data_IF_190746461550
#
_entry.id   IF_190746461550
#
_cell.length_a   1.000
_cell.length_b   1.000
_cell.length_c   1.000
_cell.angle_alpha   90.00
_cell.angle_beta   90.00
_cell.angle_gamma   90.00
#
_symmetry.space_group_name_H-M   'P 1'
#
loop_
_entity.id
_entity.type
_entity.pdbx_description
1 polymer ?
#
# COMPACT_ATOMS: atom_id res chain seq x y z
N UNK A 1 -38.51 -38.01 23.55
CA UNK A 1 -36.45 -38.90 22.80
C UNK A 1 -35.81 -37.83 23.01
N UNK A 2 -34.65 -37.59 23.92
CA UNK A 2 -33.91 -36.70 24.73
C UNK A 2 -32.01 -36.88 23.44
N UNK A 3 -31.80 -36.02 22.91
CA UNK A 3 -30.99 -36.81 21.80
C UNK A 3 -29.42 -35.99 22.72
N UNK A 4 -29.22 -36.13 23.93
CA UNK A 4 -28.37 -35.24 24.52
C UNK A 4 -27.33 -36.92 25.28
N UNK A 5 -27.73 -37.91 24.45
CA UNK A 5 -26.51 -39.21 25.12
C UNK A 5 -25.76 -39.75 23.89
N UNK A 6 -25.34 -39.29 23.41
CA UNK A 6 -24.40 -39.83 21.95
C UNK A 6 -23.07 -39.52 22.90
N UNK A 7 -22.19 -40.46 22.84
CA UNK A 7 -20.96 -40.00 24.04
C UNK A 7 -19.89 -39.52 23.05
N UNK A 8 -19.59 -38.66 22.72
CA UNK A 8 -18.23 -37.28 22.62
C UNK A 8 -17.51 -38.70 21.41
N UNK A 9 -17.14 -39.01 20.59
CA UNK A 9 -16.33 -39.56 19.76
C UNK A 9 -14.98 -38.98 19.59
N UNK A 10 -14.17 -39.10 19.93
CA UNK A 10 -12.80 -38.15 20.14
C UNK A 10 -12.32 -37.71 18.87
N UNK A 11 -13.09 -37.67 17.36
CA UNK A 11 -13.16 -37.59 16.70
C UNK A 11 -13.95 -36.08 15.69
N UNK A 12 -14.17 -35.89 16.52
CA UNK A 12 -15.09 -34.23 15.78
C UNK A 12 -15.66 -33.40 17.26
N UNK A 13 -15.69 -32.42 16.91
CA UNK A 13 -15.75 -31.11 16.09
C UNK A 13 -14.42 -30.88 15.44
N UNK A 14 -14.07 -31.24 14.58
CA UNK A 14 -12.92 -30.25 13.41
C UNK A 14 -13.55 -29.32 13.60
N UNK A 15 -13.11 -28.33 14.25
CA UNK A 15 -13.29 -26.72 13.84
C UNK A 15 -13.35 -26.90 11.98
N UNK A 16 -14.44 -25.89 11.91
CA UNK A 16 -14.57 -25.66 10.31
C UNK A 16 -13.03 -25.27 10.07
N UNK A 17 -12.15 -25.84 9.20
CA UNK A 17 -10.90 -25.19 8.83
C UNK A 17 -11.07 -23.98 7.87
N UNK A 18 -10.77 -22.73 8.33
CA UNK A 18 -11.04 -21.29 7.57
C UNK A 18 -11.25 -21.27 6.33
N UNK A 19 -11.94 -22.01 5.08
CA UNK A 19 -12.37 -21.65 3.58
C UNK A 19 -10.95 -20.50 3.39
N UNK A 20 -9.85 -20.58 3.01
CA UNK A 20 -8.95 -20.41 2.50
C UNK A 20 -9.36 -18.74 1.22
N UNK A 21 -9.59 -17.68 1.76
CA UNK A 21 -10.06 -16.67 0.75
C UNK A 21 -9.18 -16.61 -0.14
N UNK A 22 -8.18 -17.41 -0.29
CA UNK A 22 -7.65 -17.55 -1.50
C UNK A 22 -8.43 -18.31 -2.79
N UNK A 23 -9.29 -19.34 -2.42
CA UNK A 23 -9.47 -19.54 -3.26
C UNK A 23 -10.85 -19.00 -3.75
N UNK A 24 -11.37 -18.17 -3.11
CA UNK A 24 -12.62 -17.19 -3.19
C UNK A 24 -12.24 -15.79 -4.61
N UNK A 25 -10.58 -16.32 -5.10
CA UNK A 25 -9.89 -15.60 -6.12
C UNK A 25 -10.69 -15.89 -7.61
N UNK A 26 -11.52 -15.75 -7.69
CA UNK A 26 -11.87 -16.39 -9.28
C UNK A 26 -11.30 -16.08 -10.36
N UNK A 27 -10.65 -17.26 -11.18
CA UNK A 27 -9.75 -17.15 -12.15
C UNK A 27 -10.18 -15.65 -13.32
N UNK A 28 -10.59 -15.22 -12.79
CA UNK A 28 -11.11 -13.72 -13.47
C UNK A 28 -9.73 -13.06 -14.19
N UNK A 29 -8.81 -12.36 -13.21
CA UNK A 29 -7.65 -11.72 -12.88
C UNK A 29 -6.76 -11.68 -14.23
N UNK A 30 -6.58 -13.27 -13.96
CA UNK A 30 -5.55 -13.60 -14.76
C UNK A 30 -5.65 -13.92 -15.94
N UNK A 31 -6.72 -14.32 -16.80
CA UNK A 31 -7.30 -13.91 -17.81
C UNK A 31 -7.09 -12.28 -18.60
N UNK A 32 -7.60 -11.76 -17.61
CA UNK A 32 -7.59 -9.96 -18.18
C UNK A 32 -6.14 -9.50 -18.40
N UNK A 33 -5.47 -9.51 -17.66
CA UNK A 33 -3.23 -9.56 -17.64
C UNK A 33 -3.00 -10.57 -19.22
N UNK A 34 -3.67 -11.21 -19.41
CA UNK A 34 -3.14 -12.30 -21.19
C UNK A 34 -3.83 -11.28 -21.92
N UNK A 35 -5.18 -11.46 -21.73
CA UNK A 35 -6.09 -10.67 -22.97
C UNK A 35 -5.07 -8.80 -23.08
N UNK A 36 -5.18 -8.22 -22.44
CA UNK A 36 -4.39 -7.27 -22.26
C UNK A 36 -2.61 -6.99 -22.82
N UNK A 37 -2.17 -7.91 -22.36
CA UNK A 37 -0.98 -8.40 -22.77
C UNK A 37 -0.51 -8.28 -24.55
N UNK A 38 -2.02 -9.61 -24.72
CA UNK A 38 -1.38 -10.11 -25.92
C UNK A 38 -2.14 -9.18 -26.94
N UNK A 39 -3.34 -8.22 -26.63
CA UNK A 39 -3.73 -6.97 -27.34
C UNK A 39 -3.08 -5.98 -27.67
N UNK A 40 -2.34 -5.79 -26.57
CA UNK A 40 -1.61 -4.30 -26.44
C UNK A 40 0.34 -4.91 -27.17
N UNK A 41 0.58 -6.05 -27.81
CA UNK A 41 1.26 -6.53 -28.28
C UNK A 41 1.05 -6.66 -29.95
N UNK A 42 -0.48 -6.96 -30.25
CA UNK A 42 -0.80 -7.17 -31.76
C UNK A 42 -1.01 -5.39 -32.36
N UNK A 43 -1.68 -5.11 -31.02
CA UNK A 43 -1.48 -3.60 -31.33
C UNK A 43 -0.13 -2.44 -31.61
N UNK A 44 0.45 -3.03 -31.05
CA UNK A 44 2.09 -2.45 -30.92
C UNK A 44 2.74 -2.80 -32.44
N UNK A 45 2.64 -4.45 -32.79
CA UNK A 45 3.16 -4.96 -33.71
C UNK A 45 2.31 -4.30 -35.68
N UNK A 46 1.23 -4.21 -35.38
CA UNK A 46 0.57 -3.22 -36.40
C UNK A 46 0.61 -1.86 -36.30
N UNK A 47 1.12 -1.37 -34.89
CA UNK A 47 1.77 0.15 -35.13
C UNK A 47 3.05 0.42 -35.63
N UNK A 48 3.78 -0.39 -35.51
CA UNK A 48 5.21 -0.66 -36.07
C UNK A 48 5.14 -1.07 -37.23
N UNK A 49 4.16 -1.85 -38.10
CA UNK A 49 4.23 -2.25 -39.39
C UNK A 49 3.65 -1.06 -39.91
N UNK A 50 2.67 -0.49 -39.55
CA UNK A 50 1.89 1.12 -39.91
C UNK A 50 3.30 1.88 -40.10
N UNK A 51 3.85 2.16 -39.19
CA UNK A 51 4.93 3.37 -39.11
C UNK A 51 6.09 2.87 -39.86
N UNK A 52 6.57 1.98 -40.18
CA UNK A 52 7.53 1.05 -41.42
C UNK A 52 7.50 0.96 -42.74
N UNK A 53 6.65 0.47 -42.89
CA UNK A 53 5.89 -0.17 -44.07
C UNK A 53 6.04 0.84 -45.11
N UNK A 54 6.32 1.37 -46.32
CA UNK A 54 6.07 2.10 -47.25
C UNK A 54 4.70 1.86 -47.98
N UNK A 55 4.17 3.17 -48.65
CA UNK A 55 3.03 3.56 -49.18
C UNK A 55 2.48 2.21 -50.12
N UNK A 56 3.28 2.12 -50.84
CA UNK A 56 2.87 1.25 -51.85
C UNK A 56 2.05 -0.51 -51.45
N UNK A 57 2.83 -0.66 -50.25
CA UNK A 57 2.40 -1.76 -48.82
C UNK A 57 0.97 -1.96 -48.38
N UNK A 58 0.85 -0.77 -48.18
CA UNK A 58 -0.88 -0.49 -47.43
C UNK A 58 -1.53 -0.43 -48.35
N UNK A 59 -1.29 0.52 -49.64
CA UNK A 59 -2.15 0.70 -50.60
C UNK A 59 -2.79 -0.38 -51.17
N UNK A 60 -1.69 -1.88 -51.23
CA UNK A 60 -1.79 -3.13 -52.19
C UNK A 60 -3.17 -3.77 -50.91
N UNK A 61 -2.65 -3.84 -49.16
CA UNK A 61 -3.56 -4.07 -48.42
C UNK A 61 -5.12 -3.65 -48.20
N UNK A 62 -5.53 -2.54 -49.50
CA UNK A 62 -6.83 -2.11 -49.87
C UNK A 62 -6.80 -0.58 -48.58
N UNK A 63 -6.08 -0.29 -47.90
CA UNK A 63 -6.02 0.88 -46.75
C UNK A 63 -5.76 1.99 -47.46
N UNK A 64 -6.77 3.14 -48.04
CA UNK A 64 -6.29 4.05 -48.85
C UNK A 64 -6.64 5.40 -48.45
N UNK A 65 -6.75 5.04 -46.58
CA UNK A 65 -6.80 6.67 -45.74
C UNK A 65 -6.53 5.73 -44.36
N UNK A 66 -5.32 6.73 -44.18
CA UNK A 66 -4.63 6.52 -42.46
C UNK A 66 -4.26 7.45 -42.17
N UNK A 67 -3.80 7.93 -41.17
CA UNK A 67 -3.37 9.03 -40.55
C UNK A 67 -2.26 9.74 -40.88
N UNK A 68 -1.74 10.99 -40.83
CA UNK A 68 -0.34 11.26 -41.11
C UNK A 68 0.98 10.32 -40.47
N UNK A 69 2.11 10.06 -41.10
CA UNK A 69 2.83 9.16 -40.31
C UNK A 69 3.91 9.87 -39.28
N UNK A 70 3.67 11.50 -39.30
CA UNK A 70 4.37 12.45 -38.48
C UNK A 70 3.99 11.68 -37.01
N UNK A 71 2.61 10.52 -36.83
CA UNK A 71 2.31 10.31 -35.23
C UNK A 71 3.17 9.35 -35.23
N UNK A 72 3.44 8.86 -36.14
CA UNK A 72 4.74 7.71 -35.22
C UNK A 72 5.51 7.84 -34.54
N UNK A 73 6.31 8.97 -34.55
CA UNK A 73 6.68 9.99 -34.03
C UNK A 73 6.13 10.76 -32.54
N UNK A 74 4.82 11.55 -32.53
CA UNK A 74 4.50 12.38 -31.72
C UNK A 74 4.36 11.06 -30.82
N UNK A 75 3.06 10.35 -31.27
CA UNK A 75 2.95 9.68 -30.14
C UNK A 75 3.83 9.16 -29.03
N UNK A 76 5.23 8.64 -29.34
CA UNK A 76 6.03 8.19 -28.28
C UNK A 76 6.88 9.18 -28.03
N UNK A 77 7.19 10.43 -28.38
CA UNK A 77 7.54 11.74 -27.85
C UNK A 77 6.53 12.21 -26.60
N UNK A 78 5.39 12.17 -27.14
CA UNK A 78 4.17 12.83 -26.17
C UNK A 78 4.23 12.29 -25.22
N UNK A 79 4.18 10.76 -25.02
CA UNK A 79 4.30 9.86 -24.02
C UNK A 79 5.36 9.55 -22.71
N UNK A 80 6.64 10.06 -23.92
CA UNK A 80 7.31 10.86 -22.48
C UNK A 80 7.45 11.71 -21.91
N UNK A 81 7.39 12.89 -22.31
CA UNK A 81 6.70 14.02 -21.73
C UNK A 81 5.63 13.77 -20.76
N UNK A 82 4.75 12.92 -20.57
CA UNK A 82 3.42 12.68 -20.41
C UNK A 82 4.16 11.97 -19.04
N UNK A 83 4.97 10.87 -19.44
CA UNK A 83 5.66 10.75 -17.96
C UNK A 83 6.11 11.06 -17.06
N UNK A 84 7.39 12.02 -17.35
CA UNK A 84 7.68 13.11 -16.77
C UNK A 84 6.87 13.78 -16.33
N UNK A 85 6.07 14.38 -16.79
CA UNK A 85 4.89 15.07 -16.01
C UNK A 85 3.67 15.03 -14.81
N UNK A 86 4.14 13.19 -15.12
CA UNK A 86 3.21 12.68 -13.59
C UNK A 86 4.35 12.61 -12.82
N UNK A 87 5.62 12.62 -13.04
CA UNK A 87 6.64 12.43 -11.85
C UNK A 87 7.04 13.37 -11.01
N UNK A 88 7.01 14.31 -12.32
CA UNK A 88 6.94 16.27 -11.23
C UNK A 88 5.60 16.39 -10.98
N UNK A 89 4.74 16.23 -11.53
CA UNK A 89 2.98 16.52 -10.71
C UNK A 89 3.06 15.41 -9.18
N UNK A 90 3.39 14.63 -9.34
CA UNK A 90 3.59 13.68 -7.97
C UNK A 90 4.49 14.22 -6.86
N UNK A 91 5.42 14.87 -7.32
CA UNK A 91 6.66 15.18 -6.57
C UNK A 91 5.90 16.91 -5.85
N UNK A 92 5.66 17.06 -6.81
CA UNK A 92 5.29 18.58 -6.46
C UNK A 92 3.75 18.62 -5.26
N UNK A 93 2.99 17.34 -5.60
CA UNK A 93 1.57 16.87 -4.06
C UNK A 93 2.43 16.47 -3.29
N UNK A 94 3.64 15.46 -2.94
CA UNK A 94 4.34 14.92 -2.24
C UNK A 94 4.89 16.18 -1.25
N UNK A 95 5.76 17.21 -2.09
CA UNK A 95 6.10 18.37 -1.70
C UNK A 95 4.80 19.31 -0.88
N UNK A 96 3.59 19.49 -1.55
CA UNK A 96 2.34 19.99 -1.34
C UNK A 96 1.92 19.70 0.03
N UNK A 97 1.78 18.56 0.36
CA UNK A 97 1.18 17.64 1.30
C UNK A 97 2.19 17.52 2.39
N UNK A 98 3.65 18.14 2.54
CA UNK A 98 4.49 17.96 3.53
C UNK A 98 4.21 18.77 5.08
N UNK A 99 3.90 17.79 5.91
CA UNK A 99 3.42 18.97 6.97
C UNK A 99 5.22 19.59 7.56
N UNK A 100 4.88 20.92 8.32
CA UNK A 100 5.86 21.73 8.42
C UNK A 100 7.09 21.14 9.28
N UNK A 101 8.06 21.16 9.36
CA UNK A 101 9.22 21.02 9.92
C UNK A 101 9.29 20.67 11.63
N UNK A 102 8.48 21.61 12.00
CA UNK A 102 8.49 21.94 13.83
C UNK A 102 7.26 20.99 13.82
N UNK A 103 6.36 20.09 12.89
CA UNK A 103 5.06 19.29 13.31
C UNK A 103 5.72 18.42 13.74
N UNK A 104 4.89 17.58 14.94
CA UNK A 104 5.06 16.20 15.57
C UNK A 104 5.03 15.05 14.34
N UNK A 105 4.24 15.45 14.23
CA UNK A 105 3.54 14.42 12.71
C UNK A 105 4.55 14.31 11.49
N UNK A 106 5.49 14.93 11.91
CA UNK A 106 6.83 14.00 10.48
C UNK A 106 7.48 13.14 11.21
N UNK A 107 7.77 12.84 13.12
CA UNK A 107 8.41 12.25 13.45
C UNK A 107 7.24 11.30 13.95
N UNK A 108 5.79 11.32 14.42
CA UNK A 108 5.26 10.31 14.89
C UNK A 108 4.18 9.73 13.79
N UNK A 109 3.69 8.64 13.45
CA UNK A 109 2.72 8.24 13.07
C UNK A 109 1.51 7.82 13.88
N UNK A 110 0.51 7.81 13.45
CA UNK A 110 -0.84 7.13 13.57
C UNK A 110 -0.90 6.29 14.61
N UNK A 111 0.10 4.88 14.29
CA UNK A 111 0.40 3.93 15.71
C UNK A 111 1.23 3.93 16.28
N UNK A 112 2.18 5.05 16.55
CA UNK A 112 2.98 5.63 17.87
C UNK A 112 2.56 4.69 18.72
N UNK A 113 3.24 3.99 19.21
CA UNK A 113 2.97 3.87 20.85
C UNK A 113 3.69 4.71 22.18
N UNK A 114 3.06 5.74 21.95
CA UNK A 114 3.37 6.58 23.29
C UNK A 114 2.46 6.53 24.12
N UNK A 115 3.23 6.14 25.65
CA UNK A 115 2.05 6.28 26.90
C UNK A 115 1.38 7.04 27.48
N UNK A 116 0.17 6.93 27.14
CA UNK A 116 -0.62 8.53 27.82
C UNK A 116 -0.55 8.65 29.31
N UNK A 117 -0.48 9.65 29.44
CA UNK A 117 -0.63 9.93 30.91
C UNK A 117 -1.83 9.65 31.55
N UNK A 118 -1.92 8.85 32.49
CA UNK A 118 -3.37 7.85 33.09
C UNK A 118 -3.92 9.61 33.63
N UNK A 119 -4.74 10.53 33.07
CA UNK A 119 -5.42 11.20 33.82
C UNK A 119 -6.59 10.48 34.46
N UNK A 120 -6.34 9.72 35.67
CA UNK A 120 -7.19 9.29 36.21
C UNK A 120 -8.53 9.82 36.72
N UNK A 121 -9.89 9.02 36.18
CA UNK A 121 -11.30 8.75 36.92
C UNK A 121 -11.25 8.06 37.93
N UNK A 122 -10.42 7.48 38.36
CA UNK A 122 -10.04 6.65 39.47
C UNK A 122 -9.87 7.66 40.85
N UNK A 123 -10.81 8.25 41.32
CA UNK A 123 -10.46 9.08 42.51
C UNK A 123 -9.79 8.40 43.98
N UNK A 124 -9.66 7.20 43.68
CA UNK A 124 -8.53 6.71 44.71
C UNK A 124 -7.35 6.85 44.83
N UNK A 125 -6.42 6.83 43.27
CA UNK A 125 -5.35 7.09 43.62
C UNK A 125 -4.33 8.16 43.76
N UNK A 126 -4.55 8.62 44.83
CA UNK A 126 -3.90 10.24 44.40
C UNK A 126 -1.93 10.18 44.82
N UNK A 127 -1.86 9.00 44.29
CA UNK A 127 -0.40 8.79 44.04
C UNK A 127 -0.25 9.52 42.48
N UNK A 128 0.79 10.91 42.73
CA UNK A 128 1.61 11.60 42.07
C UNK A 128 1.17 11.25 40.22
N UNK A 129 1.71 12.49 39.83
CA UNK A 129 2.11 12.68 38.56
C UNK A 129 3.00 11.43 37.53
N UNK A 130 3.14 10.72 38.05
CA UNK A 130 4.22 9.67 38.16
C UNK A 130 4.23 9.19 36.32
N UNK A 131 5.79 9.54 35.89
CA UNK A 131 5.72 9.62 34.64
C UNK A 131 6.06 8.03 34.43
N UNK A 132 5.21 7.72 33.24
CA UNK A 132 5.12 5.91 32.75
C UNK A 132 6.53 5.49 32.48
N UNK A 133 7.33 5.90 31.87
CA UNK A 133 8.47 5.52 31.68
C UNK A 133 9.62 5.48 32.56
N UNK A 134 9.25 5.92 34.02
CA UNK A 134 9.90 5.39 35.43
C UNK A 134 9.16 4.80 35.98
N UNK A 135 7.88 4.55 36.00
CA UNK A 135 7.18 2.90 36.44
C UNK A 135 7.31 2.11 35.69
N UNK A 136 7.53 2.17 34.52
CA UNK A 136 8.46 1.08 33.87
C UNK A 136 9.75 0.67 33.89
N UNK A 137 10.31 1.26 34.81
CA UNK A 137 11.97 0.87 35.32
C UNK A 137 12.21 0.67 36.26
N UNK A 138 10.61 -0.13 37.27
CA UNK A 138 11.01 -0.54 38.45
C UNK A 138 11.35 -1.76 38.50
N UNK A 139 12.47 -2.51 39.34
CA UNK A 139 13.10 -4.02 39.04
C UNK A 139 11.52 -5.24 38.56
N UNK A 140 10.59 -4.60 39.31
CA UNK A 140 10.09 -5.93 39.13
C UNK A 140 8.68 -5.89 38.52
N UNK A 141 8.87 -4.74 37.41
CA UNK A 141 7.55 -4.00 36.52
C UNK A 141 8.02 -4.71 35.10
N UNK A 142 7.25 -5.10 34.20
CA UNK A 142 7.06 -5.94 33.19
C UNK A 142 6.56 -4.31 32.76
N UNK A 143 8.03 -4.16 31.44
CA UNK A 143 8.14 -3.15 30.14
C UNK A 143 6.38 -3.05 29.85
N UNK A 144 5.23 -2.21 29.16
CA UNK A 144 4.95 -2.51 27.83
C UNK A 144 5.71 -1.86 26.73
N UNK A 145 5.60 -2.18 25.72
CA UNK A 145 6.16 -1.98 24.54
C UNK A 145 5.75 -0.94 24.25
N UNK A 146 6.31 0.00 24.86
CA UNK A 146 6.23 1.82 24.23
C UNK A 146 7.30 2.36 23.23
N UNK A 147 7.44 3.62 22.76
CA UNK A 147 8.08 3.98 21.78
C UNK A 147 8.78 4.94 22.36
N UNK A 148 10.13 4.64 22.30
CA UNK A 148 10.90 6.10 23.83
C UNK A 148 11.17 7.28 22.68
N UNK A 149 10.63 8.57 23.39
CA UNK A 149 10.53 9.87 22.50
C UNK A 149 12.06 9.86 22.53
N UNK A 150 12.83 10.26 20.73
CA UNK A 150 14.07 10.84 20.93
C UNK A 150 15.06 11.69 21.25
N UNK A 151 13.87 12.44 21.94
CA UNK A 151 14.20 13.83 23.10
C UNK A 151 14.43 13.70 24.26
N UNK A 152 14.08 12.28 24.79
CA UNK A 152 14.14 11.39 25.90
C UNK A 152 15.74 10.84 25.73
N UNK A 153 15.88 10.55 24.98
CA UNK A 153 17.31 9.17 24.59
C UNK A 153 18.13 10.39 24.82
N UNK A 154 18.02 11.56 23.74
CA UNK A 154 18.85 12.98 23.86
C UNK A 154 19.50 13.12 25.12
N UNK A 155 18.20 13.58 26.09
CA UNK A 155 18.61 14.52 27.10
C UNK A 155 19.43 13.48 27.75
N UNK A 156 19.02 12.31 28.15
CA UNK A 156 19.71 11.14 28.56
C UNK A 156 21.19 10.64 28.44
N UNK A 157 21.16 10.59 27.11
CA UNK A 157 22.73 10.42 26.46
C UNK A 157 23.83 11.29 26.08
N UNK A 158 23.10 12.64 26.10
CA UNK A 158 24.10 13.68 25.79
C UNK A 158 23.91 14.87 26.59
N UNK A 159 23.01 14.37 28.06
CA UNK A 159 23.05 15.72 28.98
C UNK A 159 24.71 15.85 29.74
#
# INVERSE_FOLDING_TARGET
>A
MDSSNEPTSPRSPLAPYPSDPAQLKSRAPEFYGFVAWSSTYALFVLYVLWALLPDTWILSLGIEWYPNREWAVLLPAYSVILILLTYFTYWALALYNTPSFSDLSTITDTHAHIPTPRYGRDERATSLNTNPFLTAAAPDAIPSPYDIPIGLVNRVLYA
#
